data_IF_341676505982
#
_entry.id   IF_341676505982
#
_cell.length_a   1.000
_cell.length_b   1.000
_cell.length_c   1.000
_cell.angle_alpha   90.00
_cell.angle_beta   90.00
_cell.angle_gamma   90.00
#
_symmetry.space_group_name_H-M   'P 1'
#
loop_
_entity.id
_entity.type
_entity.pdbx_description
1 polymer ?
#
# COMPACT_ATOMS: atom_id res chain seq x y z
N UNK A 1 -17.00 -12.82 15.05
CA UNK A 1 -16.71 -12.10 14.03
C UNK A 1 -18.21 -11.04 13.82
N UNK A 2 -18.46 -9.94 14.05
CA UNK A 2 -20.08 -9.66 13.09
C UNK A 2 -19.41 -8.98 12.34
N UNK A 3 -19.94 -9.80 10.80
CA UNK A 3 -19.72 -9.13 9.96
C UNK A 3 -20.00 -7.85 9.67
N UNK A 4 -19.75 -6.49 9.48
CA UNK A 4 -19.18 -5.21 9.50
C UNK A 4 -19.93 -4.63 8.17
N UNK A 5 -21.15 -3.59 8.37
CA UNK A 5 -21.85 -3.27 7.45
C UNK A 5 -21.13 -2.17 6.70
N UNK A 6 -21.21 -2.36 5.13
CA UNK A 6 -19.77 -1.89 4.53
C UNK A 6 -20.53 -0.41 3.91
N UNK A 7 -21.81 -0.43 4.03
CA UNK A 7 -22.67 0.82 3.63
C UNK A 7 -22.50 2.42 4.26
N UNK A 8 -21.70 1.81 5.55
CA UNK A 8 -21.34 3.01 6.19
C UNK A 8 -20.30 3.92 6.11
N UNK A 9 -19.54 3.25 4.79
CA UNK A 9 -18.10 3.76 5.14
C UNK A 9 -17.64 4.85 4.00
N UNK A 10 -17.36 5.79 4.56
CA UNK A 10 -16.69 7.14 3.74
C UNK A 10 -15.53 7.32 3.10
N UNK A 11 -15.74 7.98 2.23
CA UNK A 11 -14.01 8.55 1.46
C UNK A 11 -13.05 9.13 2.65
N UNK A 12 -13.32 9.84 4.00
CA UNK A 12 -12.93 10.03 4.97
C UNK A 12 -12.34 8.75 6.06
N UNK A 13 -13.11 7.61 5.66
CA UNK A 13 -12.94 6.38 6.51
C UNK A 13 -11.73 5.55 5.73
N UNK A 14 -11.75 6.19 4.40
CA UNK A 14 -10.71 5.44 3.46
C UNK A 14 -9.34 5.86 3.63
N UNK A 15 -9.22 7.28 3.60
CA UNK A 15 -8.36 8.18 3.75
C UNK A 15 -7.45 7.87 5.26
N UNK A 16 -8.43 7.99 6.52
CA UNK A 16 -7.76 8.02 7.70
C UNK A 16 -7.16 6.15 7.61
N UNK A 17 -7.78 5.20 6.86
CA UNK A 17 -7.01 3.99 6.69
C UNK A 17 -6.11 3.90 5.87
N UNK A 18 -5.91 4.60 4.85
CA UNK A 18 -4.73 5.09 3.91
C UNK A 18 -3.36 5.65 4.91
N UNK A 19 -3.80 6.59 5.67
CA UNK A 19 -2.71 7.06 6.34
C UNK A 19 -2.48 6.63 7.36
N UNK A 20 -3.07 5.64 8.14
CA UNK A 20 -2.62 4.62 9.19
C UNK A 20 -2.20 3.59 8.33
N UNK A 21 -1.98 2.86 7.05
CA UNK A 21 -1.16 1.86 6.40
C UNK A 21 0.01 2.68 6.08
N UNK A 22 0.05 3.66 5.71
CA UNK A 22 1.29 4.11 5.55
C UNK A 22 2.52 4.61 6.54
N UNK A 23 1.70 4.93 7.74
CA UNK A 23 2.45 5.44 9.28
C UNK A 23 2.75 3.93 9.82
N UNK A 24 2.55 2.82 9.02
CA UNK A 24 2.82 1.51 9.87
C UNK A 24 4.36 1.09 8.65
N UNK A 25 4.59 1.65 7.69
CA UNK A 25 5.92 1.22 6.69
C UNK A 25 6.98 2.55 7.12
N UNK A 26 8.44 1.78 6.71
CA UNK A 26 9.40 2.64 6.82
C UNK A 26 9.42 3.95 6.13
N UNK A 27 10.07 4.88 5.66
CA UNK A 27 9.97 6.13 4.82
C UNK A 27 10.89 5.13 3.41
N UNK A 28 11.52 4.31 3.43
CA UNK A 28 12.01 3.42 2.19
C UNK A 28 11.15 2.66 1.80
N UNK A 29 10.11 1.82 2.59
CA UNK A 29 8.77 1.21 2.12
C UNK A 29 7.45 2.39 1.64
N UNK A 30 7.17 2.85 2.31
CA UNK A 30 6.40 4.17 1.90
C UNK A 30 7.06 4.90 0.48
N UNK A 31 8.03 5.56 0.50
CA UNK A 31 8.95 5.76 -0.75
C UNK A 31 8.43 4.79 -1.83
N UNK A 32 9.05 3.38 -1.91
CA UNK A 32 8.65 2.42 -2.93
C UNK A 32 7.15 2.24 -3.08
N UNK A 33 7.06 1.76 -2.41
CA UNK A 33 5.33 1.75 -2.33
C UNK A 33 4.29 2.58 -3.20
N UNK A 34 4.97 3.96 -2.79
CA UNK A 34 3.77 5.45 -3.34
C UNK A 34 4.47 5.22 -5.04
N UNK A 35 6.00 5.06 -5.34
CA UNK A 35 6.26 5.25 -6.72
C UNK A 35 6.05 4.18 -7.56
N UNK A 36 6.20 2.67 -7.02
CA UNK A 36 5.28 1.80 -7.77
C UNK A 36 3.98 2.38 -8.10
N UNK A 37 3.09 2.18 -7.00
CA UNK A 37 1.62 2.11 -7.24
C UNK A 37 1.17 3.67 -7.68
N UNK A 38 1.44 4.21 -7.74
CA UNK A 38 0.95 5.61 -8.21
C UNK A 38 1.70 6.29 -9.23
N UNK A 39 2.94 6.06 -9.44
CA UNK A 39 4.25 6.93 -10.29
C UNK A 39 4.70 5.76 -11.53
N UNK A 40 3.85 4.97 -11.25
CA UNK A 40 4.72 3.79 -12.05
C UNK A 40 5.64 3.30 -12.57
N UNK A 41 6.77 3.63 -11.53
CA UNK A 41 8.20 3.75 -11.49
C UNK A 41 8.91 2.52 -11.59
N UNK A 42 9.59 2.18 -12.49
CA UNK A 42 10.32 0.82 -12.56
C UNK A 42 11.55 0.33 -10.82
N UNK A 43 11.20 -0.90 -11.27
CA UNK A 43 11.80 -1.29 -9.60
C UNK A 43 14.06 -0.77 -9.85
N UNK A 44 14.51 -1.11 -11.12
CA UNK A 44 15.65 -0.56 -11.50
C UNK A 44 15.95 0.95 -10.83
N UNK A 45 14.97 1.50 -11.28
CA UNK A 45 15.45 3.33 -11.15
C UNK A 45 15.19 3.25 -9.30
N UNK A 46 14.21 2.23 -8.88
CA UNK A 46 14.44 2.83 -6.84
C UNK A 46 15.21 1.77 -6.38
N UNK A 47 15.65 0.85 -7.17
CA UNK A 47 16.81 0.26 -6.39
C UNK A 47 18.34 0.82 -6.57
N UNK A 48 18.66 1.81 -7.46
CA UNK A 48 19.52 2.86 -7.92
C UNK A 48 19.08 3.91 -7.16
N UNK A 49 18.36 4.35 -6.51
CA UNK A 49 18.11 5.16 -5.98
C UNK A 49 18.12 5.15 -4.19
N UNK A 50 17.87 3.71 -3.83
CA UNK A 50 18.20 3.97 -2.53
C UNK A 50 19.12 2.93 -1.91
N UNK A 51 20.05 2.88 -2.92
CA UNK A 51 21.68 1.57 -3.13
C UNK A 51 21.44 0.21 -2.88
N UNK A 52 20.19 -0.30 -3.02
CA UNK A 52 19.49 -1.69 -2.95
C UNK A 52 19.53 -2.47 -4.13
N UNK A 53 19.67 -3.62 -3.66
CA UNK A 53 18.90 -4.64 -5.13
C UNK A 53 17.38 -4.95 -5.36
N UNK A 54 17.41 -5.17 -6.83
CA UNK A 54 16.18 -5.12 -6.94
C UNK A 54 15.16 -6.54 -5.75
N UNK A 55 15.65 -7.49 -5.60
CA UNK A 55 15.00 -8.29 -5.03
C UNK A 55 14.52 -7.81 -3.18
N UNK A 56 15.22 -6.95 -2.73
CA UNK A 56 15.18 -5.87 -1.64
C UNK A 56 14.18 -4.97 -1.91
N UNK A 57 13.98 -3.87 -3.26
CA UNK A 57 12.83 -3.12 -3.60
C UNK A 57 11.69 -4.16 -3.42
N UNK A 58 11.74 -5.05 -4.24
CA UNK A 58 10.64 -6.41 -4.13
C UNK A 58 10.38 -6.87 -2.97
N UNK A 59 10.96 -6.76 -1.94
CA UNK A 59 10.51 -7.26 -0.51
C UNK A 59 9.98 -6.24 -0.20
N UNK A 60 10.65 -5.27 -0.25
CA UNK A 60 10.15 -3.73 0.86
C UNK A 60 8.49 -3.48 0.00
N UNK A 61 8.30 -3.22 -1.31
CA UNK A 61 7.32 -3.52 -1.57
C UNK A 61 5.91 -4.26 -1.66
N UNK A 62 6.38 -5.90 -1.26
CA UNK A 62 5.46 -6.90 -0.93
C UNK A 62 5.07 -6.62 0.65
N UNK A 63 5.89 -6.43 1.37
CA UNK A 63 5.66 -5.78 2.80
C UNK A 63 4.85 -4.88 2.76
N UNK A 64 4.91 -3.53 2.04
CA UNK A 64 4.34 -2.47 1.88
C UNK A 64 2.71 -2.86 1.70
N UNK A 65 2.46 -3.07 0.33
CA UNK A 65 1.42 -3.92 0.00
C UNK A 65 0.98 -4.92 0.77
N UNK A 66 1.52 -5.76 1.59
CA UNK A 66 0.63 -6.54 2.51
C UNK A 66 0.21 -5.26 3.60
N UNK A 67 1.20 -4.56 4.04
CA UNK A 67 0.26 -3.77 5.18
C UNK A 67 -0.98 -3.08 4.48
N UNK A 68 -0.46 -2.23 3.46
CA UNK A 68 -1.70 -1.59 2.79
C UNK A 68 -3.04 -2.07 2.86
N UNK A 69 -3.40 -3.75 2.13
CA UNK A 69 -4.42 -4.55 2.02
C UNK A 69 -4.74 -5.05 3.14
N UNK A 70 -4.00 -5.20 4.52
CA UNK A 70 -4.35 -5.87 5.44
C UNK A 70 -5.19 -4.62 6.27
N UNK A 71 -4.68 -3.14 5.69
CA UNK A 71 -5.70 -1.70 6.24
C UNK A 71 -6.89 -1.96 5.55
N UNK A 72 -6.77 -2.01 4.59
CA UNK A 72 -8.25 -1.41 3.67
C UNK A 72 -9.18 -2.79 2.95
N UNK A 73 -8.18 -4.02 2.54
CA UNK A 73 -8.98 -5.35 1.91
C UNK A 73 -10.74 -5.86 2.33
N UNK A 74 -10.74 -5.72 3.85
CA UNK A 74 -11.77 -6.01 4.69
C UNK A 74 -13.02 -4.88 4.06
N UNK A 75 -12.96 -3.58 4.18
CA UNK A 75 -13.72 -2.80 3.60
C UNK A 75 -13.75 -1.61 2.56
N UNK A 76 -12.84 -2.11 1.95
CA UNK A 76 -12.37 -0.82 0.32
C UNK A 76 -11.32 -2.35 -0.20
N UNK A 77 -12.49 -3.17 -0.85
CA UNK A 77 -11.60 -3.93 -1.64
C UNK A 77 -11.29 -3.41 -3.21
N UNK A 78 -12.02 -2.28 -3.49
CA UNK A 78 -11.71 -2.09 -5.09
C UNK A 78 -10.73 -0.74 -5.12
N UNK A 79 -10.11 -0.48 -3.87
CA UNK A 79 -8.79 0.19 -3.77
C UNK A 79 -7.45 -0.57 -4.04
N UNK A 80 -7.51 -2.00 -3.50
CA UNK A 80 -6.76 -2.86 -3.54
C UNK A 80 -6.66 -3.74 -4.62
N UNK A 81 -7.52 -3.90 -5.10
CA UNK A 81 -7.78 -4.58 -6.18
C UNK A 81 -8.81 -3.94 -6.72
N UNK A 82 -8.38 -3.23 -7.69
CA UNK A 82 -9.68 -2.44 -8.47
C UNK A 82 -10.31 -2.87 -10.20
N UNK A 83 -9.99 -4.29 -10.01
CA UNK A 83 -10.78 -5.08 -10.86
C UNK A 83 -11.68 -6.48 -9.91
N UNK A 84 -11.93 -5.93 -8.86
CA UNK A 84 -13.05 -6.88 -7.82
C UNK A 84 -14.28 -5.43 -7.98
#
# INVERSE_FOLDING_TARGET
>A
MRRRDLSTVTLEDAERRMVIALGKMTERQCDIFLSIRFDETPYEELASRHGVTIDQVTTDFARALGMWSRCLHARFPHLVWPWL
#
